data_IF_503778190758
#
_entry.id   IF_503778190758
#
_cell.length_a   1.000
_cell.length_b   1.000
_cell.length_c   1.000
_cell.angle_alpha   90.00
_cell.angle_beta   90.00
_cell.angle_gamma   90.00
#
_symmetry.space_group_name_H-M   'P 1'
#
loop_
_entity.id
_entity.type
_entity.pdbx_description
1 polymer ?
#
# COMPACT_ATOMS: atom_id res chain seq x y z
N UNK A 1 -45.83 8.47 6.30
CA UNK A 1 -45.05 7.98 7.19
C UNK A 1 -43.78 8.25 7.27
N UNK A 2 -42.92 9.12 8.00
CA UNK A 2 -41.39 9.04 8.65
C UNK A 2 -41.18 7.68 8.94
N UNK A 3 -40.34 7.23 8.13
CA UNK A 3 -39.24 6.12 8.78
C UNK A 3 -38.34 6.71 9.79
N UNK A 4 -38.74 6.15 10.91
CA UNK A 4 -37.96 5.94 11.91
C UNK A 4 -36.38 5.64 11.65
N UNK A 5 -35.39 6.69 11.54
CA UNK A 5 -34.32 6.30 11.23
C UNK A 5 -33.95 5.85 12.60
N UNK A 6 -33.83 4.94 13.20
CA UNK A 6 -33.30 4.45 14.66
C UNK A 6 -32.02 4.76 14.19
N UNK A 7 -30.85 5.63 14.58
CA UNK A 7 -29.40 5.72 14.54
C UNK A 7 -28.83 4.46 15.12
N UNK A 8 -28.31 4.35 14.04
CA UNK A 8 -27.13 2.60 14.37
C UNK A 8 -26.58 3.33 15.40
N UNK A 9 -26.32 2.77 16.44
CA UNK A 9 -25.78 2.85 17.27
C UNK A 9 -24.96 2.18 18.28
N UNK A 10 -23.63 1.77 17.78
CA UNK A 10 -22.48 0.65 17.82
C UNK A 10 -22.52 1.07 19.43
N UNK A 11 -22.44 -0.11 20.77
CA UNK A 11 -21.75 0.27 21.37
C UNK A 11 -22.41 1.31 22.19
N UNK A 12 -23.51 2.10 22.10
CA UNK A 12 -23.98 3.24 22.48
C UNK A 12 -23.49 4.69 21.94
N UNK A 13 -22.90 4.68 20.49
CA UNK A 13 -22.06 5.36 20.04
C UNK A 13 -22.79 5.77 19.21
N UNK A 14 -23.48 7.13 18.99
CA UNK A 14 -23.80 7.60 17.70
C UNK A 14 -22.92 7.63 16.37
N UNK A 15 -23.81 7.42 15.46
CA UNK A 15 -23.47 7.65 13.81
C UNK A 15 -22.11 8.46 13.70
N UNK A 16 -22.30 9.50 14.06
CA UNK A 16 -21.73 11.16 14.03
C UNK A 16 -20.17 10.46 14.37
N UNK A 17 -20.16 10.02 15.59
CA UNK A 17 -19.05 9.95 16.68
C UNK A 17 -18.13 8.84 16.12
N UNK A 18 -18.78 7.88 15.48
CA UNK A 18 -18.33 6.41 14.82
C UNK A 18 -17.49 6.96 13.43
N UNK A 19 -18.09 7.73 12.33
CA UNK A 19 -17.68 8.22 11.39
C UNK A 19 -16.51 9.15 11.71
N UNK A 20 -16.98 9.86 12.61
CA UNK A 20 -15.36 11.11 13.26
C UNK A 20 -14.26 9.87 13.71
N UNK A 21 -14.61 8.96 14.63
CA UNK A 21 -13.41 8.21 14.94
C UNK A 21 -12.61 7.42 13.78
N UNK A 22 -13.13 7.34 12.89
CA UNK A 22 -12.69 6.30 11.95
C UNK A 22 -12.34 7.35 10.80
N UNK A 23 -12.18 8.64 10.70
CA UNK A 23 -11.74 9.70 9.77
C UNK A 23 -10.62 10.21 10.23
N UNK A 24 -9.66 9.48 10.16
CA UNK A 24 -8.35 10.32 10.38
C UNK A 24 -7.38 11.40 9.27
N UNK A 25 -8.46 11.46 8.44
CA UNK A 25 -7.92 12.41 7.55
C UNK A 25 -8.43 14.42 8.78
N UNK A 26 -9.68 13.62 9.07
CA UNK A 26 -10.03 15.15 9.55
C UNK A 26 -9.48 15.18 11.09
N UNK A 27 -9.26 13.75 11.78
CA UNK A 27 -8.39 14.43 13.13
C UNK A 27 -7.13 14.65 13.04
N UNK A 28 -6.07 14.39 11.98
CA UNK A 28 -4.74 14.97 11.52
C UNK A 28 -4.45 16.30 11.00
N UNK A 29 -4.31 17.50 11.68
CA UNK A 29 -4.01 18.59 11.14
C UNK A 29 -3.45 18.50 9.78
N UNK A 30 -2.94 19.14 8.89
CA UNK A 30 -2.63 19.26 7.44
C UNK A 30 -2.28 17.78 6.92
N UNK A 31 -3.03 17.04 7.17
CA UNK A 31 -3.18 15.85 6.71
C UNK A 31 -3.33 15.74 4.98
N UNK A 32 -3.77 17.18 4.21
CA UNK A 32 -3.64 16.97 2.70
C UNK A 32 -1.92 17.48 2.22
N UNK A 33 -1.47 18.59 3.26
CA UNK A 33 -0.44 19.25 2.88
C UNK A 33 0.71 17.42 3.05
N UNK A 34 0.85 16.89 3.79
CA UNK A 34 1.14 15.46 4.26
C UNK A 34 1.62 14.76 3.08
N UNK A 35 0.60 14.57 2.41
CA UNK A 35 -0.17 13.77 1.75
C UNK A 35 0.46 14.19 0.15
N UNK A 36 0.92 15.12 0.10
CA UNK A 36 1.26 16.42 -1.19
C UNK A 36 2.60 15.85 -1.09
N UNK A 37 3.26 16.41 0.28
CA UNK A 37 4.65 15.99 0.61
C UNK A 37 5.19 14.58 0.27
N UNK A 38 4.53 13.96 0.60
CA UNK A 38 4.43 12.32 0.00
C UNK A 38 5.06 12.11 -1.43
N UNK A 39 2.99 12.82 -2.27
CA UNK A 39 3.56 12.50 -3.38
C UNK A 39 4.69 12.95 -4.06
N UNK A 40 5.50 14.20 -3.57
CA UNK A 40 6.63 14.79 -4.28
C UNK A 40 7.58 13.94 -3.80
N UNK A 41 7.96 13.59 -2.58
CA UNK A 41 8.79 12.75 -2.39
C UNK A 41 8.81 11.46 -3.21
N UNK A 42 7.42 10.57 -3.65
CA UNK A 42 7.57 9.67 -4.33
C UNK A 42 7.84 9.88 -5.58
N UNK A 43 8.05 10.62 -6.48
CA UNK A 43 8.12 11.19 -7.43
C UNK A 43 9.74 10.98 -7.81
N UNK A 44 10.60 11.84 -6.88
CA UNK A 44 11.45 12.05 -6.96
C UNK A 44 12.23 10.12 -6.61
N UNK A 45 11.37 9.53 -5.79
CA UNK A 45 12.04 8.32 -5.93
C UNK A 45 11.56 7.19 -6.57
N UNK A 46 10.50 7.43 -7.37
CA UNK A 46 10.21 6.92 -8.65
C UNK A 46 11.35 7.10 -9.97
N UNK A 47 11.46 8.25 -10.05
CA UNK A 47 12.69 8.74 -11.02
C UNK A 47 14.28 8.71 -11.15
N UNK A 48 14.70 7.11 -9.34
CA UNK A 48 15.95 7.10 -9.42
C UNK A 48 16.18 6.07 -10.34
N UNK A 49 17.75 5.92 -10.40
CA UNK A 49 18.10 5.17 -11.88
C UNK A 49 17.62 3.82 -11.34
N UNK A 50 17.50 2.61 -12.08
CA UNK A 50 17.64 1.46 -11.68
C UNK A 50 16.39 0.93 -11.17
N UNK A 51 15.57 1.84 -10.87
CA UNK A 51 14.06 1.39 -10.44
C UNK A 51 12.85 0.84 -11.37
N UNK A 52 12.33 -0.32 -11.28
CA UNK A 52 11.71 -0.93 -12.66
C UNK A 52 10.12 -0.61 -11.49
N UNK A 53 9.49 0.05 -12.63
CA UNK A 53 8.12 0.40 -12.36
C UNK A 53 7.25 -0.64 -13.36
N UNK A 54 5.66 -0.76 -12.72
CA UNK A 54 4.74 -1.09 -13.28
C UNK A 54 4.95 -2.11 -13.55
N UNK A 55 5.70 -3.19 -12.77
CA UNK A 55 5.81 -5.17 -13.08
C UNK A 55 4.57 -5.45 -12.67
N UNK A 56 4.03 -6.02 -13.48
CA UNK A 56 2.67 -6.49 -13.77
C UNK A 56 2.66 -8.14 -12.96
N UNK A 57 2.03 -8.13 -12.14
CA UNK A 57 1.40 -9.43 -11.27
C UNK A 57 0.06 -10.45 -11.72
N UNK A 58 -0.65 -9.53 -12.51
CA UNK A 58 -2.67 -9.81 -12.78
C UNK A 58 -2.89 -8.88 -13.91
N UNK A 59 -4.10 -8.97 -14.01
CA UNK A 59 -4.76 -9.06 -15.29
C UNK A 59 -5.47 -7.08 -15.08
N UNK A 60 -5.80 -6.91 -13.61
CA UNK A 60 -6.34 -5.36 -13.33
C UNK A 60 -5.34 -4.62 -13.70
N UNK A 61 -5.58 -3.31 -14.26
CA UNK A 61 -4.68 -2.34 -14.50
C UNK A 61 -4.16 -1.62 -13.19
N UNK A 62 -4.46 -2.05 -11.84
CA UNK A 62 -3.70 -1.38 -10.88
C UNK A 62 -2.86 -2.95 -10.20
N UNK A 63 -3.13 -4.23 -10.89
CA UNK A 63 -2.23 -5.34 -10.44
C UNK A 63 -0.91 -5.23 -10.59
N UNK A 64 -0.52 -4.05 -10.21
CA UNK A 64 1.39 -3.91 -10.49
C UNK A 64 1.95 -3.48 -9.05
N UNK A 65 3.10 -3.70 -9.63
CA UNK A 65 4.31 -3.72 -8.26
C UNK A 65 5.55 -2.20 -8.84
N UNK A 66 6.20 -1.12 -8.42
CA UNK A 66 6.73 -0.42 -7.90
C UNK A 66 8.08 -1.54 -7.46
N UNK A 67 9.45 -1.78 -8.16
CA UNK A 67 10.83 -2.23 -7.55
C UNK A 67 11.77 -1.13 -7.59
N UNK A 68 12.14 -1.07 -6.31
CA UNK A 68 13.59 0.00 -5.60
C UNK A 68 14.62 -0.83 -5.38
N UNK A 69 15.43 -1.18 -6.11
CA UNK A 69 16.50 -1.93 -6.22
C UNK A 69 17.52 -1.37 -4.96
N UNK A 70 18.37 -2.28 -4.39
CA UNK A 70 19.28 -1.70 -3.37
C UNK A 70 20.97 -2.08 -4.54
N UNK A 71 22.21 -2.02 -4.21
CA UNK A 71 23.67 -2.07 -4.69
C UNK A 71 23.84 -3.03 -4.05
N UNK A 72 22.85 -3.63 -2.48
CA UNK A 72 23.97 -4.53 -2.17
C UNK A 72 23.15 -5.86 -2.67
N UNK A 73 24.27 -6.71 -2.80
CA UNK A 73 23.73 -8.33 -3.83
C UNK A 73 23.17 -9.13 -2.87
N UNK A 74 22.28 -9.90 -3.12
CA UNK A 74 21.29 -10.77 -2.40
C UNK A 74 20.85 -9.91 -1.11
N UNK A 75 20.43 -8.66 -1.35
CA UNK A 75 19.72 -8.14 -0.44
C UNK A 75 18.33 -8.28 0.02
N UNK A 76 17.80 -8.24 1.40
CA UNK A 76 16.41 -8.92 1.65
C UNK A 76 15.49 -7.84 0.90
N UNK A 77 14.16 -8.12 1.10
CA UNK A 77 13.04 -7.60 0.23
C UNK A 77 12.69 -7.29 1.65
N UNK A 78 11.18 -5.88 1.23
CA UNK A 78 10.67 -5.36 2.32
C UNK A 78 9.16 -5.09 1.05
N UNK A 79 8.77 -5.65 1.15
CA UNK A 79 7.29 -5.43 0.45
C UNK A 79 6.04 -4.51 1.24
N UNK A 80 5.78 -3.22 0.80
CA UNK A 80 5.08 -2.50 1.34
C UNK A 80 3.54 -2.17 0.40
N UNK A 81 2.52 -2.67 1.46
CA UNK A 81 0.85 -2.07 0.93
C UNK A 81 0.50 -0.65 1.48
N UNK A 82 0.35 -0.04 0.59
CA UNK A 82 -0.26 1.27 0.96
C UNK A 82 -1.82 0.91 1.40
N UNK A 83 -2.54 2.09 2.34
CA UNK A 83 -3.33 2.12 3.25
C UNK A 83 -4.93 3.22 1.78
N UNK A 84 -5.64 3.41 2.40
CA UNK A 84 -6.80 4.24 1.92
C UNK A 84 -7.95 3.23 1.74
N UNK A 85 -8.01 3.26 3.38
CA UNK A 85 -9.22 2.40 3.41
C UNK A 85 -10.17 1.44 2.12
N UNK A 86 -9.13 0.79 1.40
CA UNK A 86 -9.42 -0.33 0.25
C UNK A 86 -10.34 0.25 -0.67
N UNK A 87 -11.20 2.20 -0.98
CA UNK A 87 -10.72 2.52 -1.64
C UNK A 87 -10.48 3.59 -2.56
N UNK A 88 -9.11 4.25 -1.75
CA UNK A 88 -8.58 5.29 -2.17
C UNK A 88 -6.66 5.10 -2.57
N UNK A 89 -6.12 5.89 -2.58
CA UNK A 89 -5.00 6.09 -3.14
C UNK A 89 -4.18 5.27 -3.69
N UNK A 90 -2.77 5.39 -4.07
CA UNK A 90 -1.82 3.91 -4.88
C UNK A 90 -0.89 3.69 -4.47
N UNK A 91 0.19 2.76 -5.30
CA UNK A 91 1.43 2.52 -4.66
C UNK A 91 2.19 3.80 -4.77
N UNK A 92 1.60 4.55 -6.22
CA UNK A 92 2.85 5.76 -6.53
C UNK A 92 2.97 6.67 -5.03
N UNK A 93 2.12 6.95 -4.37
CA UNK A 93 1.90 8.02 -3.35
C UNK A 93 2.72 7.55 -2.41
N UNK A 94 3.45 6.45 -2.17
CA UNK A 94 3.63 5.67 -1.30
C UNK A 94 5.54 5.23 -1.56
N UNK A 95 5.83 5.79 -2.71
CA UNK A 95 7.08 4.95 -2.79
C UNK A 95 8.39 5.75 -2.34
N UNK A 96 8.14 7.14 -1.59
CA UNK A 96 8.61 7.68 -0.88
C UNK A 96 9.55 6.92 0.65
N UNK A 97 8.30 5.47 0.71
CA UNK A 97 8.95 4.36 1.80
C UNK A 97 9.74 3.94 1.91
N UNK A 98 10.78 3.27 0.16
CA UNK A 98 11.83 2.88 -0.03
C UNK A 98 13.05 3.80 0.28
N UNK A 99 12.73 4.83 0.71
CA UNK A 99 14.02 6.09 0.98
C UNK A 99 15.15 5.61 1.83
N UNK A 100 14.16 4.94 2.96
CA UNK A 100 14.91 4.56 3.86
C UNK A 100 15.60 2.98 4.03
N UNK A 101 14.84 1.98 3.75
CA UNK A 101 15.41 0.55 3.79
C UNK A 101 16.34 0.43 2.21
N UNK A 102 16.08 1.24 0.99
CA UNK A 102 16.59 1.60 0.01
C UNK A 102 18.57 2.04 0.92
N UNK A 103 18.64 2.65 1.66
CA UNK A 103 19.56 3.45 1.82
C UNK A 103 20.48 2.28 3.10
N UNK A 104 19.74 1.40 3.21
CA UNK A 104 20.36 0.52 4.70
C UNK A 104 20.41 -0.81 3.69
N UNK A 105 20.50 -1.18 2.59
CA UNK A 105 20.54 -1.85 2.24
C UNK A 105 19.94 -3.32 2.29
N UNK A 106 18.51 -2.67 1.69
CA UNK A 106 17.02 -3.32 1.73
C UNK A 106 16.34 -3.11 0.25
N UNK A 107 16.07 -3.76 -1.06
CA UNK A 107 15.30 -3.79 -1.87
C UNK A 107 13.91 -3.37 -0.94
N UNK A 108 13.30 -2.69 -2.19
CA UNK A 108 11.27 -2.56 -1.87
C UNK A 108 10.99 -2.58 -2.80
N UNK A 109 9.68 -3.28 -2.86
CA UNK A 109 7.90 -3.22 -3.29
C UNK A 109 7.18 -2.87 -3.36
N UNK A 110 6.52 -1.75 -3.84
CA UNK A 110 5.25 -1.36 -3.58
C UNK A 110 4.08 -1.30 -4.14
N UNK A 111 3.15 -2.02 -3.40
CA UNK A 111 1.69 -3.53 -4.31
C UNK A 111 0.62 -2.15 -4.57
N UNK A 112 0.39 -2.31 -5.59
CA UNK A 112 -1.03 -1.56 -6.26
C UNK A 112 -2.00 -2.85 -6.32
N UNK A 113 -3.24 -2.49 -6.46
CA UNK A 113 -4.62 -3.56 -5.77
C UNK A 113 -5.30 -2.90 -6.37
N UNK A 114 -6.96 -3.52 -7.01
CA UNK A 114 -7.85 -2.80 -6.84
C UNK A 114 -8.30 -2.43 -6.13
N UNK A 115 -9.34 -1.09 -5.92
CA UNK A 115 -9.78 -0.45 -5.52
C UNK A 115 -11.41 -0.87 -5.22
N UNK A 116 -12.08 -0.70 -4.22
CA UNK A 116 -13.68 -1.02 -4.44
C UNK A 116 -14.21 0.09 -4.33
N UNK A 117 -14.74 0.70 -5.48
CA UNK A 117 -16.01 -0.75 -5.23
C UNK A 117 -16.13 -1.73 -6.28
N UNK A 118 -14.75 -1.48 -7.30
CA UNK A 118 -14.59 -2.29 -7.93
C UNK A 118 -14.31 -3.76 -8.06
N UNK A 119 -13.12 -3.61 -7.05
CA UNK A 119 -13.34 -5.23 -6.08
C UNK A 119 -13.62 -5.14 -4.66
N UNK A 120 -14.13 -6.22 -4.12
CA UNK A 120 -14.79 -6.05 -2.35
C UNK A 120 -13.42 -6.75 -2.11
N UNK A 121 -13.55 -6.88 -0.99
CA UNK A 121 -12.33 -6.69 0.09
C UNK A 121 -11.42 -8.44 -0.15
N UNK A 122 -11.97 -9.70 -0.53
CA UNK A 122 -12.09 -11.10 -0.68
C UNK A 122 -10.90 -10.97 -1.85
N UNK A 123 -11.20 -9.68 -3.22
CA UNK A 123 -10.58 -10.12 -4.21
C UNK A 123 -9.04 -8.66 -3.69
N UNK A 124 -9.17 -8.32 -3.00
CA UNK A 124 -8.34 -7.32 -2.96
C UNK A 124 -7.31 -8.21 -2.05
N UNK A 125 -7.99 -9.36 -0.95
CA UNK A 125 -6.88 -9.65 -0.46
C UNK A 125 -6.16 -10.68 -1.28
N UNK A 126 -6.90 -11.66 -1.98
CA UNK A 126 -5.84 -12.29 -3.47
C UNK A 126 -5.37 -11.75 -4.29
N UNK A 127 -5.43 -10.64 -4.67
CA UNK A 127 -4.61 -9.66 -5.33
C UNK A 127 -3.43 -9.75 -4.76
N UNK A 128 -3.33 -8.94 -3.45
CA UNK A 128 -1.82 -8.76 -2.68
C UNK A 128 -1.65 -10.15 -2.63
N UNK A 129 -2.04 -11.38 -2.27
CA UNK A 129 -1.45 -12.55 -2.26
C UNK A 129 -0.43 -13.08 -3.60
N UNK A 130 -1.30 -12.68 -4.65
CA UNK A 130 -1.04 -13.38 -5.81
C UNK A 130 0.46 -11.85 -6.11
N UNK A 131 0.66 -10.73 -5.39
CA UNK A 131 1.57 -9.97 -5.79
C UNK A 131 2.54 -10.62 -5.38
N UNK A 132 2.53 -10.91 -3.90
CA UNK A 132 4.17 -11.41 -3.04
C UNK A 132 4.24 -13.13 -3.40
N UNK A 133 3.60 -13.63 -4.23
CA UNK A 133 3.71 -14.60 -4.97
C UNK A 133 4.60 -14.43 -5.96
N UNK A 134 3.87 -13.25 -6.97
CA UNK A 134 4.88 -13.02 -8.06
C UNK A 134 6.36 -12.61 -7.67
N UNK A 135 6.36 -11.36 -6.86
CA UNK A 135 7.57 -11.37 -6.44
C UNK A 135 8.78 -12.62 -5.89
N UNK A 136 7.92 -13.00 -4.57
CA UNK A 136 9.08 -14.68 -4.59
C UNK A 136 9.36 -15.33 -5.84
N UNK A 137 8.68 -15.40 -6.68
CA UNK A 137 8.95 -16.32 -7.90
C UNK A 137 9.71 -15.74 -9.03
N UNK A 138 9.84 -14.39 -9.17
CA UNK A 138 10.58 -13.37 -9.61
C UNK A 138 12.22 -13.19 -8.87
N UNK A 139 12.38 -13.47 -7.70
CA UNK A 139 13.65 -13.26 -6.63
C UNK A 139 15.06 -13.10 -7.61
N UNK A 140 14.78 -14.33 -8.59
CA UNK A 140 16.39 -14.38 -9.32
C UNK A 140 16.55 -12.91 -10.32
N UNK A 141 15.82 -13.03 -10.95
CA UNK A 141 15.56 -11.58 -11.77
C UNK A 141 15.39 -10.58 -11.22
N UNK A 142 14.92 -10.48 -9.92
CA UNK A 142 14.83 -8.89 -9.22
C UNK A 142 16.29 -8.87 -8.32
N UNK A 143 16.79 -10.20 -8.12
CA UNK A 143 18.41 -10.63 -7.69
C UNK A 143 18.56 -9.94 -6.19
N UNK A 144 16.92 -10.66 -5.01
CA UNK A 144 16.48 -10.34 -3.82
C UNK A 144 17.14 -11.68 -3.10
N UNK A 145 17.59 -11.85 -1.84
CA UNK A 145 17.72 -13.06 -0.99
C UNK A 145 15.46 -13.30 -1.02
N UNK A 146 15.45 -14.63 -1.41
CA UNK A 146 14.17 -15.29 -1.00
C UNK A 146 13.87 -15.30 -0.34
N UNK A 147 14.64 -15.90 0.70
CA UNK A 147 14.69 -16.57 2.29
C UNK A 147 14.44 -14.79 3.19
N UNK A 148 14.95 -14.19 2.98
CA UNK A 148 14.81 -12.58 3.35
C UNK A 148 13.73 -11.62 3.16
N UNK A 149 12.78 -12.19 3.21
CA UNK A 149 11.19 -11.10 2.83
C UNK A 149 10.30 -10.98 4.08
N UNK A 150 10.03 -9.13 3.78
CA UNK A 150 9.23 -8.87 5.20
C UNK A 150 8.56 -8.01 4.63
N UNK A 151 7.31 -8.41 4.75
CA UNK A 151 5.61 -7.47 4.44
C UNK A 151 5.54 -6.89 5.09
N UNK A 152 5.17 -5.13 4.83
CA UNK A 152 4.53 -4.14 6.14
C UNK A 152 3.82 -3.00 4.97
N UNK A 153 2.83 -2.60 5.98
CA UNK A 153 1.85 -2.17 5.78
C UNK A 153 1.15 -0.64 6.40
N UNK A 154 0.63 0.06 5.37
CA UNK A 154 0.14 1.17 6.54
C UNK A 154 -1.69 1.44 6.49
N UNK A 155 -2.09 1.32 7.77
CA UNK A 155 -3.43 1.54 7.97
C UNK A 155 -4.36 0.12 7.10
N UNK A 156 -4.98 0.53 6.46
CA UNK A 156 -5.87 -0.57 5.24
C UNK A 156 -4.84 -1.47 4.83
N UNK A 157 -3.30 -1.09 4.03
CA UNK A 157 -2.25 -1.68 3.96
C UNK A 157 -2.09 -2.98 5.40
N UNK A 158 -1.95 -2.32 6.45
CA UNK A 158 -1.38 -3.29 7.88
C UNK A 158 -2.20 -4.23 8.21
N UNK A 159 -3.66 -3.99 7.74
CA UNK A 159 -4.84 -4.36 7.67
C UNK A 159 -4.13 -6.27 6.66
N UNK A 160 -4.07 -5.64 5.30
CA UNK A 160 -3.91 -6.50 4.41
C UNK A 160 -2.21 -7.60 4.66
N UNK A 161 -1.60 -6.68 5.70
CA UNK A 161 -0.59 -7.62 5.60
C UNK A 161 -0.61 -8.91 7.09
N UNK A 162 -1.96 -9.15 7.56
CA UNK A 162 -2.55 -9.79 8.64
C UNK A 162 -3.31 -10.92 8.41
#
# INVERSE_FOLDING_TARGET
MPTDQTASTYRGMERAAIDAAYNNSAAVTDSAERVEKWRRRSEETRARPGVRLDLRYGPEANNRIDYFPTNMPSAPLFIFIHGGYWFRNTKEIFAFVADGPCANGINVATVGYTLAPDAGLSQIVQEVSLAIDYLVSAADDLGFDRAAVTVGGWSAGGHLTA
#
